data_IF_441654750742
#
_entry.id   IF_441654750742
#
_cell.length_a   1.000
_cell.length_b   1.000
_cell.length_c   1.000
_cell.angle_alpha   90.00
_cell.angle_beta   90.00
_cell.angle_gamma   90.00
#
_symmetry.space_group_name_H-M   'P 1'
#
loop_
_entity.id
_entity.type
_entity.pdbx_description
1 polymer ?
#
# COMPACT_ATOMS: atom_id res chain seq x y z
N UNK A 1 48.57 5.70 -11.60
CA UNK A 1 48.08 6.15 -12.93
C UNK A 1 46.80 5.06 -12.63
N UNK A 2 46.04 4.64 -11.54
CA UNK A 2 44.53 4.53 -12.03
C UNK A 2 44.16 3.84 -12.90
N UNK A 3 43.57 2.55 -11.85
CA UNK A 3 42.75 1.50 -11.99
C UNK A 3 41.26 1.79 -11.27
N UNK A 4 40.76 2.57 -12.24
CA UNK A 4 39.13 2.76 -11.93
C UNK A 4 38.73 1.72 -11.47
N UNK A 5 38.07 1.82 -10.00
CA UNK A 5 37.72 0.93 -9.51
C UNK A 5 35.91 0.40 -10.03
N UNK A 6 35.40 0.61 -11.20
CA UNK A 6 34.26 0.60 -11.54
C UNK A 6 33.41 -0.63 -10.87
N UNK A 7 33.51 0.07 -9.56
CA UNK A 7 32.31 -0.80 -8.32
C UNK A 7 30.62 -0.03 -8.39
N UNK A 8 30.20 -0.79 -10.20
CA UNK A 8 28.69 -0.46 -9.94
C UNK A 8 28.29 -0.93 -8.48
N UNK A 9 27.69 0.23 -8.06
CA UNK A 9 27.02 0.38 -6.70
C UNK A 9 25.49 -0.34 -7.02
N UNK A 10 25.27 -1.47 -6.85
CA UNK A 10 24.09 -1.96 -7.25
C UNK A 10 23.35 -1.28 -6.13
N UNK A 11 22.44 -0.21 -5.78
CA UNK A 11 21.70 -0.04 -5.14
C UNK A 11 20.98 -1.08 -5.28
N UNK A 12 20.37 -1.33 -3.57
CA UNK A 12 19.49 -2.24 -3.04
C UNK A 12 18.32 -2.64 -3.97
N UNK A 13 18.59 -3.82 -5.09
CA UNK A 13 17.04 -4.36 -5.78
C UNK A 13 16.54 -5.54 -5.17
N UNK A 14 15.54 -5.25 -4.70
CA UNK A 14 15.04 -6.33 -4.17
C UNK A 14 13.78 -6.70 -5.10
N UNK A 15 14.00 -8.22 -5.60
CA UNK A 15 12.68 -8.84 -6.19
C UNK A 15 12.25 -9.99 -5.36
N UNK A 16 11.37 -9.69 -5.06
CA UNK A 16 9.68 -10.26 -4.62
C UNK A 16 8.46 -10.25 -4.84
N UNK A 17 7.74 -11.24 -4.33
CA UNK A 17 6.45 -11.24 -4.56
C UNK A 17 6.06 -10.35 -3.07
N UNK A 18 4.71 -9.15 -3.52
CA UNK A 18 4.53 -8.03 -2.60
C UNK A 18 3.88 -8.93 -1.67
N UNK A 19 2.91 -10.24 -1.43
CA UNK A 19 2.70 -10.98 -0.39
C UNK A 19 3.12 -11.55 0.28
N UNK A 20 4.14 -12.07 0.29
CA UNK A 20 5.61 -12.56 1.02
C UNK A 20 6.07 -11.81 1.93
N UNK A 21 6.12 -10.51 1.48
CA UNK A 21 7.01 -8.92 2.18
C UNK A 21 6.43 -8.42 3.46
N UNK A 22 5.03 -9.13 3.73
CA UNK A 22 4.51 -8.72 4.94
C UNK A 22 3.35 -9.89 5.58
N UNK A 23 3.25 -9.97 6.77
CA UNK A 23 2.15 -11.10 7.62
C UNK A 23 1.67 -9.87 7.93
N UNK A 24 0.45 -10.92 8.12
CA UNK A 24 -0.68 -10.62 9.05
C UNK A 24 -0.15 -10.85 10.63
N UNK A 25 -0.99 -10.15 11.51
CA UNK A 25 -0.99 -9.98 12.60
C UNK A 25 -2.31 -10.21 13.04
N UNK A 26 -2.57 -11.04 14.13
CA UNK A 26 -4.33 -11.19 14.49
C UNK A 26 -4.58 -10.33 14.73
N UNK A 27 -5.87 -9.62 15.02
CA UNK A 27 -7.09 -8.56 15.45
C UNK A 27 -5.79 -7.18 15.24
N UNK A 28 -5.18 -6.55 14.54
CA UNK A 28 -4.51 -5.96 13.88
C UNK A 28 -3.96 -5.39 11.88
N UNK A 29 -3.60 -4.31 12.40
CA UNK A 29 -2.83 -4.26 10.76
C UNK A 29 -1.44 -3.39 11.12
N UNK A 30 -0.47 -4.57 10.25
CA UNK A 30 0.44 -3.80 9.83
C UNK A 30 1.17 -3.41 8.76
N UNK A 31 2.10 -2.70 9.11
CA UNK A 31 2.23 -1.89 7.91
C UNK A 31 3.74 -1.74 7.12
N UNK A 32 4.60 -1.89 5.88
CA UNK A 32 5.78 -2.10 5.87
C UNK A 32 6.24 -0.83 4.47
N UNK A 33 7.17 0.02 4.98
CA UNK A 33 7.58 0.95 4.02
C UNK A 33 8.42 0.22 2.81
N UNK A 34 8.34 0.21 1.21
CA UNK A 34 9.26 -0.40 0.84
C UNK A 34 10.00 1.08 -0.08
N UNK A 35 8.98 1.82 -0.02
CA UNK A 35 10.02 2.64 -0.65
C UNK A 35 9.42 4.32 -0.06
N UNK A 36 10.16 5.25 0.46
CA UNK A 36 10.29 6.17 1.30
C UNK A 36 10.80 7.86 1.23
N UNK A 37 10.27 8.41 0.18
CA UNK A 37 10.71 9.64 -0.32
C UNK A 37 10.54 11.11 0.01
N UNK A 38 10.97 12.00 -0.16
CA UNK A 38 10.34 13.16 0.05
C UNK A 38 9.19 13.66 -0.99
N UNK A 39 8.75 13.11 -2.08
CA UNK A 39 7.81 13.14 -3.10
C UNK A 39 6.91 12.18 -3.33
N UNK A 40 6.87 10.95 -2.30
CA UNK A 40 6.22 10.10 -2.46
C UNK A 40 6.59 9.04 -1.58
N UNK A 41 4.91 7.69 -0.86
CA UNK A 41 5.91 6.61 -0.35
C UNK A 41 5.10 5.18 -1.48
N UNK A 42 5.58 4.13 -0.93
CA UNK A 42 5.46 3.05 -1.40
C UNK A 42 5.11 2.00 -0.06
N UNK A 43 3.90 2.08 0.30
CA UNK A 43 3.66 1.10 1.48
C UNK A 43 3.15 -0.07 1.79
N UNK A 44 3.20 -1.62 1.95
CA UNK A 44 2.50 -2.79 2.15
C UNK A 44 1.72 -2.17 3.38
N UNK A 45 0.36 -2.99 3.38
CA UNK A 45 -0.37 -2.98 4.26
C UNK A 45 -0.87 -4.84 4.51
N UNK A 46 -0.82 -5.37 5.91
CA UNK A 46 -1.45 -6.43 6.00
C UNK A 46 -2.63 -6.24 6.78
N UNK A 47 -3.86 -6.59 6.75
CA UNK A 47 -4.98 -6.28 7.67
C UNK A 47 -5.90 -7.65 8.02
N UNK A 48 -6.26 -8.15 9.21
CA UNK A 48 -6.74 -9.44 10.13
C UNK A 48 -8.00 -8.54 9.44
N UNK A 49 -9.44 -9.65 9.22
CA UNK A 49 -10.68 -9.73 9.04
C UNK A 49 -11.40 -8.47 9.81
N UNK A 50 -11.69 -7.84 9.54
CA UNK A 50 -12.87 -6.51 10.28
C UNK A 50 -11.65 -5.32 10.82
N UNK A 51 -10.90 -5.44 10.32
CA UNK A 51 -9.73 -4.58 10.69
C UNK A 51 -9.87 -3.13 9.27
N UNK A 52 -9.78 -1.90 10.05
CA UNK A 52 -10.44 -1.14 9.23
C UNK A 52 -9.11 0.69 9.32
N UNK A 53 -8.97 1.16 8.33
CA UNK A 53 -8.55 2.70 8.18
C UNK A 53 -10.06 3.70 8.28
N UNK A 54 -9.56 4.42 9.87
CA UNK A 54 -10.72 5.65 9.78
C UNK A 54 -10.53 6.51 8.73
N UNK A 55 -11.99 7.37 8.37
CA UNK A 55 -11.96 8.17 7.52
C UNK A 55 -11.16 9.37 7.49
N UNK A 56 -10.15 9.30 6.57
CA UNK A 56 -9.45 10.48 6.33
C UNK A 56 -9.34 11.14 4.91
N UNK A 57 -8.39 12.14 4.95
CA UNK A 57 -8.14 13.03 3.76
C UNK A 57 -6.90 13.30 3.73
N UNK A 58 -6.25 12.87 1.78
CA UNK A 58 -5.06 13.26 1.41
C UNK A 58 -5.03 14.45 0.79
N UNK A 59 -3.97 15.29 0.97
CA UNK A 59 -4.00 16.30 -0.01
C UNK A 59 -3.05 15.75 -1.36
N UNK A 60 -3.10 14.59 -1.81
CA UNK A 60 -2.58 14.05 -2.74
C UNK A 60 -3.10 12.74 -3.18
N UNK A 61 -3.16 12.30 -4.39
CA UNK A 61 -3.92 11.42 -5.27
C UNK A 61 -3.46 10.03 -4.75
N UNK A 62 -3.76 9.18 -4.71
CA UNK A 62 -2.93 7.60 -3.89
C UNK A 62 -3.82 6.47 -5.03
N UNK A 63 -2.78 5.99 -5.20
CA UNK A 63 -3.52 4.43 -5.60
C UNK A 63 -3.43 3.11 -4.76
N UNK A 64 -4.83 2.28 -4.48
CA UNK A 64 -4.65 1.48 -3.47
C UNK A 64 -4.80 0.27 -4.55
N UNK A 65 -3.77 -0.77 -4.17
CA UNK A 65 -3.77 -2.15 -4.86
C UNK A 65 -3.92 -3.16 -3.59
N UNK A 66 -5.39 -3.93 -4.24
CA UNK A 66 -5.45 -5.01 -2.85
C UNK A 66 -4.81 -6.23 -3.95
N UNK A 67 -3.66 -6.59 -3.42
CA UNK A 67 -2.75 -7.66 -3.10
C UNK A 67 -3.71 -9.30 -3.54
N UNK A 68 -3.95 -9.76 -2.06
CA UNK A 68 -5.17 -10.92 -1.75
C UNK A 68 -6.25 -10.07 -0.46
N UNK A 69 -7.20 -10.81 -0.77
CA UNK A 69 -8.26 -10.65 0.09
C UNK A 69 -9.39 -9.65 -0.59
N UNK A 70 -10.12 -9.40 0.55
CA UNK A 70 -11.31 -8.31 -0.16
C UNK A 70 -11.12 -7.29 0.89
N UNK A 71 -11.78 -5.73 0.19
CA UNK A 71 -11.74 -4.58 0.61
C UNK A 71 -12.95 -3.89 0.30
N UNK A 72 -13.56 -2.98 1.40
CA UNK A 72 -14.41 -2.01 0.78
C UNK A 72 -13.87 -0.73 1.39
N UNK A 73 -13.69 -0.01 0.16
CA UNK A 73 -13.28 1.50 0.16
C UNK A 73 -14.68 1.85 0.47
N UNK A 74 -14.85 3.39 1.06
CA UNK A 74 -15.75 4.23 1.09
C UNK A 74 -15.31 5.35 0.87
N UNK A 75 -15.13 6.03 -0.51
CA UNK A 75 -14.66 7.40 -1.04
C UNK A 75 -15.97 8.32 -1.48
N UNK A 76 -15.72 9.43 -0.98
CA UNK A 76 -16.82 10.68 -0.79
C UNK A 76 -18.24 10.09 -0.60
N UNK A 77 -18.45 9.31 0.21
CA UNK A 77 -19.27 8.41 1.48
C UNK A 77 -19.76 7.65 -0.01
N UNK A 78 -19.33 7.08 -0.95
CA UNK A 78 -19.88 5.89 -1.75
C UNK A 78 -19.05 4.72 -1.69
N UNK A 79 -19.77 3.44 -1.17
CA UNK A 79 -19.07 2.09 -1.22
C UNK A 79 -18.79 1.71 -2.61
N UNK A 80 -17.16 0.87 -2.51
CA UNK A 80 -16.72 0.48 -3.47
C UNK A 80 -16.23 -1.16 -3.48
N UNK A 81 -16.30 -2.25 -3.96
CA UNK A 81 -15.71 -3.50 -3.35
C UNK A 81 -14.42 -3.85 -4.23
N UNK A 82 -13.48 -3.93 -3.56
CA UNK A 82 -11.98 -4.11 -4.42
C UNK A 82 -11.38 -5.99 -3.95
N UNK A 83 -11.24 -6.53 -4.87
CA UNK A 83 -10.72 -7.56 -4.83
C UNK A 83 -9.21 -8.20 -4.95
N UNK A 84 -8.56 -9.28 -4.70
CA UNK A 84 -7.39 -9.54 -5.07
C UNK A 84 -6.99 -9.09 -6.21
N UNK A 85 -6.01 -8.78 -6.52
CA UNK A 85 -5.37 -8.29 -8.25
C UNK A 85 -6.09 -6.83 -8.52
N UNK A 86 -7.10 -6.64 -8.26
CA UNK A 86 -7.60 -5.26 -8.35
C UNK A 86 -7.17 -4.05 -7.62
N UNK A 87 -7.11 -2.81 -8.10
CA UNK A 87 -6.61 -1.72 -7.58
C UNK A 87 -7.79 -0.63 -7.88
N UNK A 88 -7.77 0.52 -7.04
CA UNK A 88 -8.61 1.69 -6.63
C UNK A 88 -7.77 3.04 -6.69
N UNK A 89 -8.17 4.37 -7.13
CA UNK A 89 -7.63 5.47 -7.36
C UNK A 89 -8.19 5.96 -5.79
N UNK A 90 -7.40 6.48 -5.22
CA UNK A 90 -8.01 7.47 -4.19
C UNK A 90 -7.53 9.00 -4.23
N UNK A 91 -8.47 9.36 -4.77
CA UNK A 91 -8.46 11.00 -5.72
C UNK A 91 -8.34 12.15 -4.01
N UNK A 92 -7.02 12.70 -4.76
CA UNK A 92 -6.94 14.19 -3.41
C UNK A 92 -7.82 14.96 -3.11
N UNK A 93 -8.36 15.52 -1.63
CA UNK A 93 -8.93 16.05 -0.72
C UNK A 93 -10.46 15.57 -0.89
N UNK A 94 -10.45 14.05 -1.30
CA UNK A 94 -11.88 13.25 -1.32
C UNK A 94 -12.08 12.61 -0.09
N UNK A 95 -12.12 12.85 1.28
CA UNK A 95 -12.59 11.73 2.27
C UNK A 95 -12.52 10.26 1.88
N UNK A 96 -11.84 9.29 2.61
CA UNK A 96 -11.79 7.86 2.49
C UNK A 96 -11.71 7.47 3.75
N UNK A 97 -12.41 5.65 3.58
CA UNK A 97 -12.03 5.01 4.85
C UNK A 97 -11.69 3.63 3.49
N UNK A 98 -11.41 2.48 4.71
CA UNK A 98 -10.64 1.39 3.80
C UNK A 98 -11.20 0.33 5.48
N UNK A 99 -11.85 -0.86 4.83
CA UNK A 99 -12.34 -2.40 5.80
C UNK A 99 -12.05 -3.05 5.48
N UNK A 100 -11.43 -4.09 5.51
CA UNK A 100 -10.98 -5.41 5.26
C UNK A 100 -12.45 -6.72 6.04
N UNK A 101 -12.64 -6.90 4.41
CA UNK A 101 -13.88 -7.73 4.61
C UNK A 101 -13.44 -9.45 4.59
N UNK A 102 -11.88 -9.53 4.90
CA UNK A 102 -10.95 -10.78 5.06
C UNK A 102 -10.35 -10.73 5.43
N UNK A 103 -9.09 -11.45 5.92
CA UNK A 103 -7.27 -11.36 5.65
C UNK A 103 -6.98 -10.94 4.09
N UNK A 104 -6.59 -9.05 4.24
CA UNK A 104 -6.24 -8.48 3.11
C UNK A 104 -5.01 -7.91 3.25
N UNK A 105 -3.90 -8.37 2.07
CA UNK A 105 -2.37 -7.20 1.94
C UNK A 105 -2.69 -6.43 0.98
N UNK A 106 -2.95 -5.05 1.00
CA UNK A 106 -2.99 -4.34 0.25
C UNK A 106 -1.57 -2.95 -0.13
N UNK A 107 -1.33 -2.38 -1.29
CA UNK A 107 -0.39 -1.86 -1.63
C UNK A 107 -0.96 -0.50 -1.83
N UNK A 108 -0.32 0.51 -0.90
CA UNK A 108 -0.53 1.69 -1.49
C UNK A 108 0.38 2.62 -2.26
N UNK A 109 0.36 3.84 -2.77
CA UNK A 109 1.63 4.24 -3.42
C UNK A 109 0.83 5.43 -3.72
N UNK A 110 1.49 6.14 -3.45
CA UNK A 110 0.77 7.96 -2.83
C UNK A 110 2.25 8.78 -3.71
N UNK A 111 1.74 9.28 -4.17
CA UNK A 111 2.53 10.37 -4.90
C UNK A 111 2.16 11.92 -4.68
N UNK A 112 3.17 12.92 -4.47
CA UNK A 112 3.30 14.40 -4.03
C UNK A 112 3.80 14.88 -5.18
#
# INVERSE_FOLDING_TARGET
>A
MDKENNQQETADVNVAKLSDEIQYQDSGIVSKQLIKKSNGNITLFAFDKGESLTEHTSSFDAVAQVIEGEMKFTIGGKPYQVKGSEFINLPANIPHSLSAKEKTKMLLIMIK
#
